data_IF_000680044137
#
_entry.id   IF_000680044137
#
_cell.length_a   1.000
_cell.length_b   1.000
_cell.length_c   1.000
_cell.angle_alpha   90.00
_cell.angle_beta   90.00
_cell.angle_gamma   90.00
#
_symmetry.space_group_name_H-M   'P 1'
#
loop_
_entity.id
_entity.type
_entity.pdbx_description
1 polymer ?
#
# COMPACT_ATOMS: atom_id res chain seq x y z
N UNK A 1 -0.56 4.21 -2.99
CA UNK A 1 -1.95 3.49 -3.97
C UNK A 1 -1.42 1.71 -3.86
N UNK A 2 -1.91 1.31 -3.49
CA UNK A 2 -1.69 -0.33 -3.95
C UNK A 2 -2.75 -0.91 -5.20
N UNK A 3 -2.82 -1.39 -6.33
CA UNK A 3 -1.36 -1.78 -6.78
C UNK A 3 -0.21 -0.98 -7.17
N UNK A 4 -0.68 -0.11 -7.85
CA UNK A 4 0.48 1.01 -8.45
C UNK A 4 1.19 1.59 -8.31
N UNK A 5 1.55 1.70 -6.55
CA UNK A 5 2.37 2.40 -6.01
C UNK A 5 2.73 3.92 -5.93
N UNK A 6 1.99 4.48 -6.53
CA UNK A 6 2.05 6.24 -6.49
C UNK A 6 1.17 6.67 -4.94
N UNK A 7 1.89 7.98 -4.94
CA UNK A 7 1.61 8.82 -3.83
C UNK A 7 0.87 10.14 -4.60
N UNK A 8 -0.36 10.18 -3.51
CA UNK A 8 -1.08 11.48 -4.20
C UNK A 8 -0.67 12.41 -3.44
N UNK A 9 -1.00 13.59 -4.74
CA UNK A 9 -0.28 14.78 -4.88
C UNK A 9 -1.34 15.55 -3.94
N UNK A 10 -1.07 16.82 -3.17
CA UNK A 10 -2.30 17.92 -2.47
C UNK A 10 -3.19 18.01 -2.97
N UNK A 11 -3.07 18.77 -4.40
CA UNK A 11 -4.10 19.29 -5.03
C UNK A 11 -5.18 17.96 -5.73
N UNK A 12 -4.99 17.31 -5.81
CA UNK A 12 -5.41 15.77 -6.18
C UNK A 12 -6.62 15.91 -4.75
N UNK A 13 -5.99 15.40 -3.86
CA UNK A 13 -6.45 14.76 -2.65
C UNK A 13 -7.12 15.72 -1.96
N UNK A 14 -7.03 17.90 -2.19
CA UNK A 14 -8.10 18.12 -2.21
C UNK A 14 -9.27 18.42 -2.90
N UNK A 15 -8.72 18.18 -4.32
CA UNK A 15 -10.26 17.91 -5.38
C UNK A 15 -11.04 16.91 -4.57
N UNK A 16 -10.52 15.85 -4.71
CA UNK A 16 -10.87 14.67 -3.86
C UNK A 16 -12.20 14.60 -2.69
N UNK A 17 -11.46 15.56 -1.79
CA UNK A 17 -11.70 15.76 -0.22
C UNK A 17 -13.03 17.01 -0.82
N UNK A 18 -13.27 17.54 -1.34
CA UNK A 18 -14.36 18.76 -1.71
C UNK A 18 -15.16 17.62 -2.35
N UNK A 19 -14.93 17.53 -3.60
CA UNK A 19 -16.16 16.69 -4.05
C UNK A 19 -16.91 15.75 -3.31
N UNK A 20 -16.02 14.62 -2.31
CA UNK A 20 -16.91 13.85 -1.24
C UNK A 20 -17.61 14.82 -0.88
N UNK A 21 -17.15 15.69 -0.04
CA UNK A 21 -18.06 16.78 0.86
C UNK A 21 -19.35 16.93 0.41
N UNK A 22 -19.45 17.77 -0.62
CA UNK A 22 -19.97 18.15 -1.47
C UNK A 22 -21.66 17.28 -1.59
N UNK A 23 -20.97 15.62 -2.05
CA UNK A 23 -21.86 14.79 -2.08
C UNK A 23 -22.03 14.04 -1.23
N UNK A 24 -21.83 14.50 0.43
CA UNK A 24 -21.90 13.90 1.30
C UNK A 24 -21.59 11.90 1.49
N UNK A 25 -20.30 12.33 0.57
CA UNK A 25 -19.68 10.49 0.62
C UNK A 25 -18.32 10.57 1.94
N UNK A 26 -18.73 9.45 2.81
CA UNK A 26 -17.50 9.20 3.71
C UNK A 26 -16.31 9.08 3.22
N UNK A 27 -14.88 9.31 3.43
CA UNK A 27 -13.88 8.78 2.74
C UNK A 27 -13.02 7.47 4.18
N UNK A 28 -12.99 6.62 3.59
CA UNK A 28 -12.22 5.52 4.50
C UNK A 28 -10.42 5.70 3.43
N UNK A 29 -9.50 6.13 4.25
CA UNK A 29 -8.61 6.36 3.68
C UNK A 29 -7.72 5.17 4.43
N UNK A 30 -7.33 4.26 3.64
CA UNK A 30 -6.42 3.05 3.72
C UNK A 30 -4.96 3.48 4.00
N UNK A 31 -4.33 3.82 5.13
CA UNK A 31 -3.14 4.69 4.93
C UNK A 31 -1.66 3.74 5.38
N UNK A 32 -1.79 2.12 5.25
CA UNK A 32 -0.62 1.47 5.92
C UNK A 32 -0.08 1.20 5.11
N UNK A 33 0.41 1.82 3.87
CA UNK A 33 1.86 1.81 3.41
C UNK A 33 2.37 3.16 3.54
N UNK A 34 1.93 4.16 4.20
CA UNK A 34 2.07 5.98 4.52
C UNK A 34 3.41 6.00 5.27
N UNK A 35 4.12 4.98 5.71
CA UNK A 35 5.71 5.26 5.87
C UNK A 35 6.49 4.22 5.12
N UNK A 36 5.75 4.09 4.06
CA UNK A 36 7.04 3.05 3.06
C UNK A 36 7.02 4.11 1.42
N UNK A 37 7.43 5.44 1.80
CA UNK A 37 7.86 5.98 0.10
C UNK A 37 8.95 6.42 0.09
N UNK A 38 9.32 5.98 -1.38
CA UNK A 38 11.06 5.57 -1.89
C UNK A 38 10.88 7.00 -2.95
N UNK A 39 12.42 7.10 -2.68
CA UNK A 39 12.72 8.08 -3.85
C UNK A 39 12.71 9.35 -3.54
N UNK A 40 12.47 9.79 -1.99
CA UNK A 40 12.24 11.15 -1.51
C UNK A 40 10.82 11.68 -1.70
N UNK A 41 9.65 10.89 -2.17
CA UNK A 41 8.26 11.04 -1.89
C UNK A 41 8.30 10.89 -0.50
N UNK A 42 6.76 11.85 -0.24
CA UNK A 42 6.17 12.16 0.91
C UNK A 42 4.77 11.56 1.02
N UNK A 43 3.95 11.02 1.96
CA UNK A 43 2.89 10.79 2.20
C UNK A 43 2.12 12.02 2.74
N UNK A 44 1.00 12.26 2.21
CA UNK A 44 0.32 13.27 2.75
C UNK A 44 -1.05 12.89 3.58
N UNK A 45 -1.42 12.84 4.63
CA UNK A 45 -2.32 11.77 5.11
C UNK A 45 -3.69 12.86 4.73
N UNK A 46 -4.62 12.19 3.96
CA UNK A 46 -6.02 12.28 3.79
C UNK A 46 -6.67 13.01 4.77
N UNK A 47 -6.89 13.50 5.72
CA UNK A 47 -7.32 14.26 6.60
C UNK A 47 -7.09 15.63 7.05
N UNK A 48 -5.64 16.04 6.69
CA UNK A 48 -4.70 16.76 6.64
C UNK A 48 -4.70 17.85 5.75
N UNK A 49 -5.62 17.35 4.52
CA UNK A 49 -4.97 18.13 3.24
C UNK A 49 -6.26 19.32 3.20
N UNK A 50 -7.34 19.17 4.25
CA UNK A 50 -8.19 20.73 4.06
C UNK A 50 -9.04 20.14 5.13
N UNK A 51 -9.68 21.61 5.98
CA UNK A 51 -10.76 21.35 6.90
C UNK A 51 -11.78 20.29 6.57
N UNK A 52 -12.23 20.17 5.66
CA UNK A 52 -13.35 18.75 4.56
C UNK A 52 -12.85 17.49 4.61
N UNK A 53 -12.06 17.32 4.52
CA UNK A 53 -11.14 16.48 4.69
C UNK A 53 -11.45 15.76 5.93
N UNK A 54 -11.00 16.67 6.76
CA UNK A 54 -10.99 15.65 8.59
C UNK A 54 -12.14 15.83 9.03
N UNK A 55 -13.49 16.08 8.51
CA UNK A 55 -14.91 16.33 8.65
C UNK A 55 -15.35 14.92 8.20
N UNK A 56 -15.08 14.07 7.16
CA UNK A 56 -15.05 13.29 6.19
C UNK A 56 -15.09 11.90 6.37
N UNK A 57 -13.34 12.08 6.97
CA UNK A 57 -12.84 10.65 6.85
C UNK A 57 -12.49 10.18 8.16
N UNK A 58 -12.38 8.36 7.85
CA UNK A 58 -11.55 7.73 8.73
C UNK A 58 -10.48 7.26 8.17
N UNK A 59 -9.36 7.43 8.71
CA UNK A 59 -7.97 6.80 8.66
C UNK A 59 -7.38 5.62 9.14
N UNK A 60 -7.33 4.66 8.13
CA UNK A 60 -6.64 3.50 8.74
C UNK A 60 -4.79 3.35 8.76
N UNK A 61 -4.02 2.80 9.65
CA UNK A 61 -2.84 2.62 9.50
C UNK A 61 -2.70 1.52 10.52
N UNK A 62 -1.48 1.33 10.25
CA UNK A 62 -1.16 -0.61 11.18
C UNK A 62 0.63 -0.23 11.08
N UNK A 63 1.52 -0.45 12.01
CA UNK A 63 2.76 -1.54 11.78
C UNK A 63 3.00 -2.28 10.93
N UNK A 64 2.21 -2.94 10.82
CA UNK A 64 2.16 -4.54 10.21
C UNK A 64 3.06 -4.40 9.26
N UNK A 65 2.80 -3.68 7.88
CA UNK A 65 3.63 -3.28 7.14
C UNK A 65 4.86 -2.96 7.25
N UNK A 66 5.28 -1.46 7.37
CA UNK A 66 6.04 -0.73 8.06
C UNK A 66 6.95 -1.70 8.44
N UNK A 67 6.96 -2.52 9.23
CA UNK A 67 7.96 -3.07 10.38
C UNK A 67 7.85 -4.59 10.40
N UNK A 68 7.48 -4.83 9.02
CA UNK A 68 7.43 -6.33 8.83
C UNK A 68 6.85 -7.15 9.84
N UNK A 69 5.96 -6.73 10.19
CA UNK A 69 5.14 -7.25 12.17
C UNK A 69 3.75 -8.05 11.68
N UNK A 70 3.27 -8.49 10.56
CA UNK A 70 2.17 -8.83 10.17
C UNK A 70 1.65 -9.74 11.23
N UNK A 71 2.26 -10.78 12.09
CA UNK A 71 1.80 -11.81 12.93
C UNK A 71 1.32 -10.72 14.33
N UNK A 72 1.61 -9.63 14.24
CA UNK A 72 1.15 -8.60 15.25
C UNK A 72 -0.29 -8.31 14.73
N UNK A 73 -1.59 -8.63 15.37
CA UNK A 73 -2.70 -8.60 14.63
C UNK A 73 -2.90 -6.72 15.56
N UNK A 74 -2.49 -5.69 14.56
CA UNK A 74 -2.90 -4.59 15.34
C UNK A 74 -3.35 -3.38 14.27
N UNK A 75 -4.04 -2.25 14.38
CA UNK A 75 -3.95 -1.20 13.85
C UNK A 75 -4.84 -0.17 14.54
N UNK A 76 -4.83 0.91 13.72
CA UNK A 76 -5.58 2.01 14.31
C UNK A 76 -6.27 2.87 13.40
N UNK A 77 -7.50 3.78 13.80
CA UNK A 77 -8.34 4.32 13.44
C UNK A 77 -7.79 6.64 13.82
N UNK A 78 -7.77 6.71 12.72
CA UNK A 78 -7.96 8.30 13.16
C UNK A 78 -8.98 9.00 12.47
N UNK A 79 -9.90 9.66 13.50
CA UNK A 79 -11.51 10.36 13.45
C UNK A 79 -11.69 11.42 13.61
N UNK A 80 -10.74 12.63 13.34
CA UNK A 80 -11.11 13.91 13.42
C UNK A 80 -12.43 14.44 13.90
N UNK A 81 -13.64 14.15 13.43
CA UNK A 81 -14.96 14.41 13.47
C UNK A 81 -15.02 13.72 14.76
N UNK A 82 -15.85 14.37 15.60
CA UNK A 82 -16.39 14.15 16.61
C UNK A 82 -17.60 13.05 17.07
N UNK A 83 -18.77 13.82 16.01
CA UNK A 83 -19.76 12.80 15.72
C UNK A 83 -19.23 11.58 15.41
N UNK A 84 -18.43 11.37 13.85
CA UNK A 84 -18.26 10.28 12.77
C UNK A 84 -17.16 9.49 14.00
N UNK A 85 -16.53 10.22 15.11
CA UNK A 85 -15.66 9.35 15.69
C UNK A 85 -16.66 8.33 17.08
N UNK A 86 -17.25 9.28 17.64
CA UNK A 86 -18.46 8.09 18.67
C UNK A 86 -19.17 7.29 17.98
N UNK A 87 -19.76 7.46 16.69
CA UNK A 87 -20.40 6.45 15.82
C UNK A 87 -19.42 5.15 15.70
N UNK A 88 -18.73 5.65 15.00
CA UNK A 88 -17.64 4.43 14.82
C UNK A 88 -17.06 3.99 15.99
N UNK A 89 -16.59 4.38 17.03
CA UNK A 89 -15.68 3.22 17.95
C UNK A 89 -17.01 2.84 18.83
N UNK A 90 -17.94 3.64 18.97
CA UNK A 90 -19.48 3.02 19.77
C UNK A 90 -19.72 1.53 19.09
N UNK A 91 -19.76 1.66 17.49
CA UNK A 91 -20.17 0.87 17.30
C UNK A 91 -19.35 -0.48 17.01
N UNK A 92 -17.84 -0.52 16.71
CA UNK A 92 -16.69 -0.91 17.46
C UNK A 92 -16.98 -1.25 18.61
N UNK A 93 -17.00 -0.83 19.86
CA UNK A 93 -17.46 -1.73 21.19
C UNK A 93 -18.66 -2.26 21.19
N UNK A 94 -20.17 -1.81 20.91
CA UNK A 94 -20.96 -2.68 21.08
C UNK A 94 -20.82 -4.46 20.09
N UNK A 95 -19.85 -4.24 19.22
CA UNK A 95 -19.62 -5.64 18.42
C UNK A 95 -18.86 -5.88 19.03
N UNK A 96 -17.99 -5.79 19.80
CA UNK A 96 -17.08 -6.44 20.64
C UNK A 96 -15.61 -6.52 20.03
N UNK A 97 -15.46 -5.67 18.80
CA UNK A 97 -14.20 -5.62 17.73
C UNK A 97 -13.00 -4.47 18.33
N UNK A 98 -13.58 -3.73 19.46
CA UNK A 98 -12.55 -2.73 19.90
C UNK A 98 -11.67 -3.16 20.82
N UNK A 99 -11.70 -4.40 21.33
CA UNK A 99 -10.52 -5.03 22.47
C UNK A 99 -9.43 -5.31 21.60
N UNK A 100 -8.05 -4.25 21.41
CA UNK A 100 -7.13 -5.32 21.15
C UNK A 100 -6.46 -6.38 22.09
N UNK A 101 -5.82 -7.60 21.57
CA UNK A 101 -5.25 -8.32 22.80
C UNK A 101 -3.82 -7.88 23.51
N UNK A 102 -3.14 -8.13 24.67
CA UNK A 102 -2.14 -7.37 25.17
C UNK A 102 -0.85 -6.99 24.43
N UNK A 103 -0.71 -8.06 23.56
CA UNK A 103 0.99 -7.88 22.73
C UNK A 103 0.68 -6.66 21.79
N UNK A 104 -0.23 -6.36 20.85
CA UNK A 104 -0.68 -5.79 19.68
C UNK A 104 0.08 -3.94 20.24
N UNK A 105 -0.78 -3.68 21.08
CA UNK A 105 -0.62 -2.10 21.74
C UNK A 105 0.99 -1.78 22.13
N UNK A 106 1.44 -2.64 23.22
CA UNK A 106 3.05 -2.92 23.20
C UNK A 106 3.78 -2.56 22.01
N UNK A 107 3.63 -3.56 21.38
CA UNK A 107 4.63 -4.23 19.87
C UNK A 107 4.29 -2.94 19.15
N UNK A 108 3.15 -2.23 18.90
CA UNK A 108 3.21 -1.39 17.89
C UNK A 108 3.82 0.42 18.68
N UNK A 109 3.34 0.66 20.11
CA UNK A 109 4.43 1.83 20.16
C UNK A 109 5.85 1.55 20.37
N UNK A 110 6.40 0.26 20.64
CA UNK A 110 7.65 -0.24 20.48
C UNK A 110 7.82 0.58 18.98
N UNK A 111 7.79 -0.34 18.09
CA UNK A 111 8.15 -0.39 16.80
C UNK A 111 7.92 1.01 16.43
N UNK A 112 6.84 2.21 16.54
CA UNK A 112 7.05 3.19 15.87
C UNK A 112 7.87 4.02 16.69
N UNK A 113 7.88 3.96 18.44
CA UNK A 113 9.11 4.50 19.46
C UNK A 113 10.54 4.57 18.66
N UNK A 114 10.99 3.36 18.43
CA UNK A 114 12.49 3.05 18.57
C UNK A 114 12.36 2.01 16.99
N UNK A 115 11.90 1.97 16.44
CA UNK A 115 11.91 1.26 14.45
C UNK A 115 12.74 1.82 13.30
N UNK A 116 12.67 3.60 13.83
CA UNK A 116 13.24 4.60 13.03
C UNK A 116 14.20 4.19 11.86
N UNK A 117 15.66 3.70 12.37
CA UNK A 117 16.76 3.07 11.74
C UNK A 117 16.41 2.34 11.27
N UNK A 118 15.60 1.07 11.62
CA UNK A 118 15.09 -0.21 11.07
C UNK A 118 14.37 -0.17 9.70
N UNK A 119 13.39 0.62 9.95
CA UNK A 119 12.78 1.19 8.72
C UNK A 119 13.70 2.32 7.72
N UNK A 120 14.49 2.66 7.80
CA UNK A 120 15.48 3.87 7.12
C UNK A 120 16.21 2.71 6.01
N UNK A 121 16.57 1.74 6.78
CA UNK A 121 17.61 0.66 6.01
C UNK A 121 16.89 -0.38 5.09
N UNK A 122 15.65 -0.64 5.75
CA UNK A 122 14.29 -1.59 4.78
C UNK A 122 14.01 -0.50 3.55
N UNK A 123 13.53 0.30 3.89
CA UNK A 123 13.25 1.07 2.92
C UNK A 123 14.38 1.23 1.52
N UNK A 124 15.86 1.41 2.14
CA UNK A 124 16.58 1.60 1.37
C UNK A 124 16.86 0.64 0.29
N UNK A 125 17.00 -0.79 1.37
CA UNK A 125 17.20 -2.07 0.69
C UNK A 125 16.11 -2.28 -0.59
N UNK A 126 14.63 -2.13 -0.02
CA UNK A 126 13.38 -1.81 -0.73
C UNK A 126 13.69 -1.64 -2.32
N UNK A 127 13.98 -0.20 -2.21
CA UNK A 127 14.54 0.19 -3.12
C UNK A 127 15.69 0.05 -4.04
N UNK A 128 16.63 -0.36 -3.28
CA UNK A 128 17.51 -1.02 -4.09
C UNK A 128 16.95 -2.56 -4.86
N UNK A 129 16.01 -3.05 -4.41
CA UNK A 129 15.13 -3.92 -4.76
C UNK A 129 14.59 -3.65 -6.18
N UNK A 130 13.78 -2.91 -5.68
CA UNK A 130 12.98 -2.19 -7.19
C UNK A 130 13.42 -1.71 -8.27
N UNK A 131 14.64 -0.89 -8.05
CA UNK A 131 16.04 -0.61 -8.92
C UNK A 131 16.10 -1.87 -9.94
N UNK A 132 16.97 -3.28 -9.22
CA UNK A 132 17.19 -4.29 -9.50
C UNK A 132 16.13 -5.08 -10.50
N UNK A 133 14.77 -4.81 -9.89
CA UNK A 133 14.31 -5.30 -10.87
C UNK A 133 13.56 -4.73 -12.25
N UNK A 134 13.44 -3.23 -12.18
CA UNK A 134 13.74 -2.44 -13.08
C UNK A 134 14.25 -2.98 -14.28
N UNK A 135 15.51 -2.45 -13.74
CA UNK A 135 17.13 -2.45 -14.94
C UNK A 135 17.19 -4.11 -15.08
N UNK A 136 16.85 -5.16 -14.63
CA UNK A 136 16.90 -6.50 -15.01
C UNK A 136 15.16 -6.75 -16.24
N UNK A 137 14.48 -6.11 -15.78
CA UNK A 137 13.59 -6.41 -16.91
C UNK A 137 13.27 -5.60 -18.14
N UNK A 138 14.00 -4.26 -17.95
CA UNK A 138 14.69 -3.46 -18.82
C UNK A 138 15.73 -4.03 -20.00
N UNK A 139 17.00 -4.86 -19.14
CA UNK A 139 17.68 -5.29 -19.93
C UNK A 139 17.56 -6.92 -20.94
N UNK A 140 16.67 -7.33 -20.22
CA UNK A 140 16.30 -8.83 -20.34
C UNK A 140 14.85 -9.71 -20.65
N UNK A 141 13.91 -8.54 -20.57
CA UNK A 141 12.72 -9.45 -20.69
C UNK A 141 11.74 -8.10 -21.71
N UNK A 142 12.28 -8.51 -22.93
CA UNK A 142 11.20 -7.94 -24.09
C UNK A 142 9.89 -7.92 -23.66
N UNK A 143 8.87 -6.69 -23.56
CA UNK A 143 7.56 -6.99 -23.49
C UNK A 143 7.27 -6.79 -21.92
N UNK A 144 7.95 -6.81 -21.21
CA UNK A 144 7.54 -6.43 -19.79
C UNK A 144 8.43 -5.75 -19.25
N UNK A 145 7.54 -4.57 -18.48
CA UNK A 145 8.25 -3.12 -17.89
C UNK A 145 7.98 -3.84 -16.54
N UNK A 146 8.78 -3.15 -15.72
CA UNK A 146 8.47 -2.89 -14.37
C UNK A 146 8.27 -1.41 -14.16
N UNK A 147 7.35 -1.30 -13.45
CA UNK A 147 7.02 0.29 -13.58
C UNK A 147 7.53 0.64 -11.54
N UNK A 148 8.33 1.60 -11.91
CA UNK A 148 8.69 2.11 -10.19
C UNK A 148 8.12 2.51 -10.11
N UNK A 149 7.61 2.30 -8.35
CA UNK A 149 6.69 2.82 -7.44
C UNK A 149 7.48 4.13 -6.99
N UNK A 150 6.29 5.14 -6.79
CA UNK A 150 6.57 6.21 -5.55
C UNK A 150 7.18 5.53 -4.10
N UNK A 151 5.97 4.57 -3.58
CA UNK A 151 5.88 3.96 -2.25
C UNK A 151 5.54 2.32 -2.27
N UNK A 152 5.77 2.13 -1.39
CA UNK A 152 5.53 0.44 -1.06
C UNK A 152 6.42 -0.73 -1.73
N UNK A 153 6.45 -1.76 -1.69
CA UNK A 153 7.53 -2.99 -1.63
C UNK A 153 6.85 -3.81 -2.79
N UNK A 154 5.67 -3.22 -3.45
CA UNK A 154 5.00 -3.51 -4.78
C UNK A 154 5.25 -3.04 -5.80
N UNK A 155 6.03 -3.97 -6.80
CA UNK A 155 5.71 -3.61 -8.27
C UNK A 155 4.82 -4.35 -9.18
N UNK A 156 4.73 -3.18 -10.03
CA UNK A 156 3.78 -3.31 -11.01
C UNK A 156 4.22 -3.91 -12.51
N UNK A 157 3.99 -4.73 -12.63
CA UNK A 157 4.55 -5.61 -13.89
C UNK A 157 3.53 -5.47 -15.14
N UNK A 158 3.90 -4.35 -15.83
CA UNK A 158 3.23 -4.09 -17.30
C UNK A 158 3.81 -4.91 -18.44
N UNK A 159 3.12 -6.19 -18.41
CA UNK A 159 3.32 -7.27 -19.10
C UNK A 159 2.37 -7.35 -20.68
N UNK A 160 1.78 -6.11 -20.94
CA UNK A 160 0.63 -5.98 -22.18
C UNK A 160 1.67 -6.23 -23.61
N UNK A 161 3.26 -5.28 -23.81
CA UNK A 161 4.09 -6.05 -24.92
C UNK A 161 4.28 -7.41 -24.82
N UNK A 162 3.77 -8.32 -23.70
CA UNK A 162 3.77 -9.75 -24.66
C UNK A 162 3.05 -10.72 -25.77
N UNK A 163 1.82 -9.49 -25.49
CA UNK A 163 0.84 -9.61 -26.72
C UNK A 163 0.10 -10.71 -26.30
N UNK A 164 -0.09 -11.62 -25.24
CA UNK A 164 -0.83 -12.69 -24.53
C UNK A 164 -2.23 -12.92 -24.12
N UNK A 165 -3.07 -13.21 -24.15
CA UNK A 165 -4.03 -13.51 -23.28
C UNK A 165 -3.64 -13.27 -21.76
N UNK A 166 -5.12 -13.10 -21.33
CA UNK A 166 -4.53 -12.93 -19.58
C UNK A 166 -4.38 -14.74 -19.07
N UNK A 167 -4.79 -15.69 -19.88
CA UNK A 167 -5.01 -16.85 -19.18
C UNK A 167 -3.30 -17.01 -19.70
N UNK A 168 -3.26 -17.34 -20.89
CA UNK A 168 -1.42 -17.51 -21.35
C UNK A 168 -0.74 -16.89 -20.36
N UNK A 169 -0.95 -15.11 -19.76
CA UNK A 169 0.01 -14.82 -19.05
C UNK A 169 0.27 -15.43 -17.84
N UNK A 170 -1.02 -16.10 -17.10
CA UNK A 170 -1.19 -16.23 -15.52
C UNK A 170 -0.12 -17.69 -15.99
N UNK A 171 -0.55 -18.35 -17.22
CA UNK A 171 0.05 -19.61 -17.39
C UNK A 171 1.75 -19.43 -17.36
N UNK A 172 1.79 -18.57 -18.14
CA UNK A 172 3.47 -18.05 -18.34
C UNK A 172 3.72 -18.27 -17.04
N UNK A 173 3.42 -17.09 -16.26
CA UNK A 173 4.30 -17.13 -15.01
C UNK A 173 4.24 -18.29 -13.67
N UNK A 174 2.84 -18.54 -13.66
CA UNK A 174 2.48 -19.66 -12.68
C UNK A 174 3.45 -21.30 -13.22
N UNK A 175 3.20 -21.69 -14.23
CA UNK A 175 3.66 -22.84 -14.79
C UNK A 175 4.84 -23.13 -15.72
N UNK A 176 5.26 -22.04 -16.08
CA UNK A 176 6.61 -21.86 -16.98
C UNK A 176 7.75 -21.52 -16.70
N UNK A 177 7.40 -20.23 -15.49
CA UNK A 177 8.31 -19.39 -14.88
C UNK A 177 8.74 -19.87 -13.89
N UNK A 178 7.31 -20.73 -12.77
CA UNK A 178 7.34 -20.49 -11.39
C UNK A 178 7.15 -19.69 -10.68
N UNK A 179 6.66 -18.52 -11.09
CA UNK A 179 6.53 -16.90 -10.20
C UNK A 179 5.01 -17.18 -9.87
N UNK A 180 4.90 -17.05 -8.72
CA UNK A 180 3.41 -17.06 -7.68
C UNK A 180 2.87 -15.28 -7.87
N UNK A 181 2.96 -15.07 -8.68
CA UNK A 181 2.76 -12.91 -8.62
C UNK A 181 1.20 -12.81 -8.19
N UNK A 182 0.83 -12.14 -7.81
CA UNK A 182 -0.76 -11.54 -7.84
C UNK A 182 -0.86 -11.24 -9.55
N UNK A 183 -2.47 -11.85 -9.84
CA UNK A 183 -2.79 -11.21 -10.96
C UNK A 183 -3.56 -10.01 -10.98
N UNK A 184 -3.07 -9.35 -12.09
CA UNK A 184 -3.65 -7.98 -11.78
C UNK A 184 -5.38 -7.84 -11.99
N UNK A 185 -5.88 -8.74 -12.40
CA UNK A 185 -6.81 -8.61 -12.70
C UNK A 185 -7.92 -8.43 -11.18
N UNK A 186 -7.56 -8.99 -10.48
CA UNK A 186 -7.64 -8.66 -8.75
C UNK A 186 -7.97 -7.26 -8.49
N UNK A 187 -7.61 -6.23 -9.34
CA UNK A 187 -6.97 -4.95 -8.50
C UNK A 187 -8.50 -3.87 -9.44
N UNK A 188 -9.24 -5.36 -10.57
CA UNK A 188 -10.17 -4.08 -11.06
C UNK A 188 -9.70 -4.44 -12.71
N UNK A 189 -10.87 -4.44 -13.39
CA UNK A 189 -10.50 -4.61 -15.15
C UNK A 189 -9.75 -3.43 -15.65
N UNK A 190 -8.74 -2.74 -14.71
CA UNK A 190 -7.93 -2.25 -15.89
C UNK A 190 -6.08 -2.83 -15.22
N UNK A 191 -6.27 -3.95 -15.06
CA UNK A 191 -5.31 -4.99 -14.33
C UNK A 191 -5.40 -6.02 -15.33
N UNK A 192 -5.98 -6.12 -16.62
CA UNK A 192 -5.65 -7.57 -17.57
C UNK A 192 -4.12 -6.80 -18.04
N UNK A 193 -3.37 -7.81 -18.36
CA UNK A 193 -2.20 -7.67 -18.86
C UNK A 193 -0.93 -7.17 -18.03
N UNK A 194 -1.25 -7.10 -16.36
CA UNK A 194 -0.34 -6.57 -15.37
C UNK A 194 -0.34 -7.96 -14.70
N UNK A 195 0.65 -7.83 -13.51
CA UNK A 195 1.56 -8.99 -12.58
C UNK A 195 1.98 -8.03 -11.40
N UNK A 196 1.27 -7.97 -10.24
CA UNK A 196 1.87 -7.43 -9.01
C UNK A 196 3.23 -8.20 -8.16
N UNK A 197 4.49 -8.12 -8.19
CA UNK A 197 5.21 -8.64 -7.81
C UNK A 197 5.47 -8.10 -6.83
N UNK A 198 6.17 -8.97 -5.45
CA UNK A 198 6.42 -8.10 -4.03
C UNK A 198 8.01 -8.57 -3.83
N UNK A 199 8.77 -7.60 -3.85
CA UNK A 199 10.44 -7.34 -3.60
C UNK A 199 10.67 -7.04 -2.23
N UNK A 200 10.06 -7.27 -1.25
CA UNK A 200 10.40 -7.11 -0.24
C UNK A 200 10.58 -8.72 0.42
N UNK A 201 12.37 -9.14 0.27
CA UNK A 201 12.68 -10.09 0.20
C UNK A 201 14.12 -10.07 -0.16
N UNK A 202 14.95 -10.78 0.43
CA UNK A 202 16.33 -11.01 0.32
C UNK A 202 16.67 -10.96 -1.56
N UNK A 203 17.67 -9.80 -1.57
CA UNK A 203 18.11 -10.44 -2.99
C UNK A 203 18.59 -11.52 -3.84
N UNK A 204 19.11 -12.43 -2.90
CA UNK A 204 19.51 -13.67 -3.45
C UNK A 204 18.22 -14.87 -3.46
N UNK A 205 16.90 -13.95 -3.28
CA UNK A 205 15.76 -14.99 -3.45
C UNK A 205 15.11 -14.33 -4.87
N UNK A 206 14.98 -12.57 -4.95
CA UNK A 206 14.86 -11.59 -5.93
C UNK A 206 15.36 -12.28 -7.48
N UNK A 207 16.86 -12.61 -7.21
CA UNK A 207 17.64 -13.07 -8.29
C UNK A 207 17.24 -14.23 -8.97
#
# INVERSE_FOLDING_TARGET
>A
HNPAGLVWDKDTLQKLARFCHVHNILVISDEIHSDMTLYGHKHIPFASVCPEAAEISITFGAPSKTFNIPGVVSSYAVVPDAELREKFFGWLEASELAAPGLFPPIATIAAYRNGEEWRRQMLEYVQGNVDYVADFCAAHLNGIKALRPQASFLVWLDCRGLRLSHNELVDLFVNKARLALNDGEMFGPGGQGFMRLNVALPRQVLA
#
